data_IF_948378107783
#
_entry.id   IF_948378107783
#
_cell.length_a   1.000
_cell.length_b   1.000
_cell.length_c   1.000
_cell.angle_alpha   90.00
_cell.angle_beta   90.00
_cell.angle_gamma   90.00
#
_symmetry.space_group_name_H-M   'P 1'
#
loop_
_entity.id
_entity.type
_entity.pdbx_description
1 polymer ?
#
# COMPACT_ATOMS: atom_id res chain seq x y z
N UNK A 1 24.39 -19.18 -13.18
CA UNK A 1 23.32 -19.78 -12.60
C UNK A 1 24.37 -19.29 -10.94
N UNK A 2 24.16 -18.49 -10.60
CA UNK A 2 25.07 -17.99 -9.63
C UNK A 2 25.21 -16.63 -9.05
N UNK A 3 24.08 -16.01 -9.24
CA UNK A 3 23.78 -14.35 -9.76
C UNK A 3 22.63 -14.21 -8.66
N UNK A 4 21.73 -15.09 -8.11
CA UNK A 4 19.98 -15.11 -7.59
C UNK A 4 20.25 -15.25 -6.39
N UNK A 5 21.26 -15.59 -5.65
CA UNK A 5 21.68 -15.53 -4.25
C UNK A 5 21.44 -14.72 -3.22
N UNK A 6 21.53 -13.07 -3.58
CA UNK A 6 22.11 -11.68 -3.20
C UNK A 6 20.76 -10.84 -3.07
N UNK A 7 19.62 -11.81 -3.62
CA UNK A 7 18.66 -10.44 -3.66
C UNK A 7 17.65 -10.31 -1.81
N UNK A 8 17.43 -11.86 -1.62
CA UNK A 8 16.62 -12.50 -0.46
C UNK A 8 17.75 -12.69 1.23
N UNK A 9 18.32 -11.68 1.20
CA UNK A 9 18.94 -11.36 2.55
C UNK A 9 17.95 -10.34 3.39
N UNK A 10 16.88 -10.98 3.85
CA UNK A 10 15.82 -10.12 4.98
C UNK A 10 17.09 -9.21 5.36
N UNK A 11 16.53 -7.28 5.71
CA UNK A 11 17.14 -6.98 6.41
C UNK A 11 15.80 -7.00 7.42
N UNK A 12 16.00 -8.52 7.84
CA UNK A 12 15.32 -8.82 9.13
C UNK A 12 16.01 -8.15 10.28
N UNK A 13 15.77 -6.68 10.89
CA UNK A 13 16.41 -6.19 11.50
C UNK A 13 15.30 -6.95 12.62
N UNK A 14 16.12 -8.41 13.38
CA UNK A 14 15.82 -9.03 14.06
C UNK A 14 15.56 -7.68 15.85
N UNK A 15 14.49 -6.95 15.87
CA UNK A 15 14.48 -6.46 16.80
C UNK A 15 14.40 -7.10 18.42
N UNK A 16 15.93 -6.84 18.78
CA UNK A 16 15.91 -7.45 20.02
C UNK A 16 15.06 -7.14 21.23
N UNK A 17 13.80 -7.93 21.78
CA UNK A 17 12.85 -7.23 22.31
C UNK A 17 13.49 -6.68 23.65
N UNK A 18 14.95 -7.43 24.22
CA UNK A 18 15.15 -6.53 25.60
C UNK A 18 15.61 -4.97 25.36
N UNK A 19 15.14 -4.41 24.43
CA UNK A 19 16.27 -2.82 24.50
C UNK A 19 14.62 -1.80 24.66
N UNK A 20 13.19 -2.28 25.14
CA UNK A 20 12.32 -1.59 25.14
C UNK A 20 11.53 -1.32 26.69
N UNK A 21 11.61 -0.48 27.46
CA UNK A 21 11.70 -0.20 29.17
C UNK A 21 10.77 -0.35 29.58
N UNK A 22 9.97 -1.47 29.38
CA UNK A 22 8.43 -1.83 30.46
C UNK A 22 8.44 -3.50 30.35
N UNK A 23 8.63 -4.05 31.67
CA UNK A 23 8.37 -5.68 31.48
C UNK A 23 6.87 -6.20 30.86
N UNK A 24 5.56 -4.98 30.59
CA UNK A 24 4.69 -5.51 30.05
C UNK A 24 5.19 -5.83 27.90
N UNK A 25 5.96 -4.61 27.98
CA UNK A 25 6.20 -4.83 26.11
C UNK A 25 7.01 -6.01 26.27
N UNK A 26 7.72 -7.13 27.02
CA UNK A 26 9.25 -7.97 26.93
C UNK A 26 7.65 -9.08 27.10
N UNK A 27 6.71 -9.24 27.66
CA UNK A 27 5.73 -10.30 27.49
C UNK A 27 5.11 -10.52 26.30
N UNK A 28 4.51 -8.97 25.82
CA UNK A 28 3.30 -9.13 24.71
C UNK A 28 4.50 -9.31 23.40
N UNK A 29 5.71 -9.79 23.54
CA UNK A 29 6.41 -10.01 22.13
C UNK A 29 6.73 -11.10 22.41
N UNK A 30 6.88 -12.00 23.48
CA UNK A 30 7.28 -13.24 23.78
C UNK A 30 6.54 -14.34 22.94
N UNK A 31 7.72 -15.71 22.21
CA UNK A 31 7.17 -16.54 20.68
C UNK A 31 6.79 -15.34 19.54
N UNK A 32 6.85 -14.36 19.62
CA UNK A 32 6.76 -13.69 18.39
C UNK A 32 8.20 -13.24 17.48
N UNK A 33 8.40 -13.05 16.17
CA UNK A 33 9.00 -12.08 15.80
C UNK A 33 7.88 -10.85 15.26
N UNK A 34 8.98 -9.93 15.27
CA UNK A 34 8.09 -8.47 15.66
C UNK A 34 9.00 -7.68 14.21
N UNK A 35 7.98 -7.23 13.35
CA UNK A 35 8.58 -6.42 11.89
C UNK A 35 8.04 -5.19 12.06
N UNK A 36 8.85 -4.35 11.21
CA UNK A 36 8.13 -3.20 11.21
C UNK A 36 7.69 -2.76 9.69
N UNK A 37 6.83 -2.45 9.02
CA UNK A 37 6.47 -2.42 8.07
C UNK A 37 5.58 -0.77 7.91
N UNK A 38 5.80 -0.39 6.99
CA UNK A 38 5.04 0.72 6.38
C UNK A 38 3.08 -0.09 5.76
N UNK A 39 2.27 1.19 6.44
CA UNK A 39 0.87 0.75 6.17
C UNK A 39 1.17 0.82 4.48
N UNK A 40 0.54 -0.17 4.06
CA UNK A 40 0.52 -0.02 2.73
C UNK A 40 -0.96 0.07 1.97
N UNK A 41 -2.12 0.59 2.99
CA UNK A 41 -3.38 1.35 2.59
C UNK A 41 -3.32 2.45 1.81
N UNK A 42 -4.76 2.78 0.93
CA UNK A 42 -4.68 3.93 0.11
C UNK A 42 -5.24 4.80 0.87
N UNK A 43 -4.41 5.46 2.26
CA UNK A 43 -4.24 6.45 3.03
C UNK A 43 -3.46 7.24 2.95
N UNK A 44 -2.75 9.00 2.92
CA UNK A 44 -1.57 9.39 2.80
C UNK A 44 -0.75 9.43 4.02
N UNK A 45 -1.41 8.75 5.31
CA UNK A 45 -0.40 8.46 6.41
C UNK A 45 0.68 7.71 6.81
N UNK A 46 0.42 6.72 5.68
CA UNK A 46 1.98 5.65 5.45
C UNK A 46 1.99 5.08 6.58
N UNK A 47 1.25 5.25 7.84
CA UNK A 47 1.46 4.50 9.57
C UNK A 47 2.49 3.57 9.60
N UNK A 48 2.98 3.84 10.32
CA UNK A 48 4.21 2.15 10.53
C UNK A 48 3.74 1.39 12.12
N UNK A 49 3.44 0.19 11.56
CA UNK A 49 2.37 -1.38 11.87
C UNK A 49 4.13 -2.10 12.31
N UNK A 50 3.32 -2.13 13.64
CA UNK A 50 4.40 -3.87 14.45
C UNK A 50 3.42 -5.06 14.19
N UNK A 51 4.05 -5.62 13.35
CA UNK A 51 3.94 -7.06 13.16
C UNK A 51 4.66 -7.92 13.73
N UNK A 52 3.22 -8.92 14.03
CA UNK A 52 3.80 -10.21 15.14
C UNK A 52 3.77 -11.00 14.16
N UNK A 53 4.53 -11.92 14.29
CA UNK A 53 4.60 -12.95 13.69
C UNK A 53 4.99 -14.13 13.89
N UNK A 54 4.25 -15.54 14.55
CA UNK A 54 4.61 -16.49 14.76
C UNK A 54 4.46 -17.69 13.99
N UNK A 55 5.36 -18.67 14.06
CA UNK A 55 5.27 -20.05 12.77
C UNK A 55 5.61 -19.49 11.07
N UNK A 56 5.96 -18.63 11.03
CA UNK A 56 5.63 -17.49 9.54
C UNK A 56 4.30 -17.26 9.47
N UNK A 57 3.81 -17.21 10.07
CA UNK A 57 2.19 -16.74 9.92
C UNK A 57 2.10 -15.34 10.71
N UNK A 58 1.59 -14.10 10.25
CA UNK A 58 0.96 -12.97 10.65
C UNK A 58 0.39 -13.20 11.82
N UNK A 59 0.12 -13.04 13.06
CA UNK A 59 -0.43 -13.61 13.95
C UNK A 59 -1.88 -12.26 14.59
N UNK A 60 -0.98 -11.05 14.26
CA UNK A 60 -1.57 -9.45 14.83
C UNK A 60 -0.64 -8.60 14.31
N UNK A 61 -1.49 -7.63 14.10
CA UNK A 61 -0.69 -6.33 13.24
C UNK A 61 -1.44 -5.25 14.66
N UNK A 62 -0.62 -4.50 15.22
CA UNK A 62 -0.72 -3.51 16.36
C UNK A 62 0.06 -2.09 15.84
N UNK A 63 -0.32 -0.79 16.06
CA UNK A 63 0.38 0.25 15.68
C UNK A 63 1.64 0.41 16.47
N UNK A 64 3.10 1.14 15.51
CA UNK A 64 3.58 1.54 16.19
C UNK A 64 4.07 3.08 17.23
N UNK A 65 4.64 3.05 18.44
CA UNK A 65 4.73 4.27 19.28
C UNK A 65 5.33 5.80 18.22
N UNK A 66 5.42 5.45 16.87
CA UNK A 66 6.38 6.51 16.20
C UNK A 66 5.11 7.55 16.40
N UNK A 67 5.80 8.84 15.91
CA UNK A 67 5.62 10.55 15.87
C UNK A 67 3.61 10.35 15.16
N UNK A 68 3.48 9.63 14.03
CA UNK A 68 2.52 9.47 13.31
C UNK A 68 1.40 8.89 13.47
N UNK A 69 1.73 7.51 14.33
CA UNK A 69 0.65 6.51 14.62
C UNK A 69 0.70 6.53 15.89
N UNK A 70 0.95 7.31 16.62
CA UNK A 70 0.96 7.47 18.44
C UNK A 70 0.09 6.29 18.63
N UNK A 71 0.38 4.98 18.50
CA UNK A 71 -0.25 3.85 19.31
C UNK A 71 -1.75 3.50 18.54
N UNK A 72 -2.29 4.03 17.77
CA UNK A 72 -3.04 4.24 16.88
C UNK A 72 -3.34 3.47 15.74
N UNK A 73 -4.43 2.77 15.54
CA UNK A 73 -4.69 1.86 13.63
C UNK A 73 -6.39 2.40 13.59
N UNK A 74 -6.24 2.61 12.27
CA UNK A 74 -7.33 2.56 11.54
C UNK A 74 -8.53 1.13 11.95
N UNK A 75 -9.41 0.88 12.06
CA UNK A 75 -10.21 -0.66 11.42
C UNK A 75 -9.22 -1.40 10.57
N UNK A 76 -9.22 -0.72 9.51
CA UNK A 76 -8.53 -1.25 7.94
C UNK A 76 -7.01 -1.92 8.41
N UNK A 77 -6.27 -1.46 9.14
CA UNK A 77 -5.42 -1.65 9.45
C UNK A 77 -5.22 -2.71 10.35
N UNK A 78 -5.80 -2.48 11.04
CA UNK A 78 -6.11 -3.31 12.75
C UNK A 78 -6.96 -4.97 11.77
N UNK A 79 -7.64 -4.76 10.84
CA UNK A 79 -8.15 -5.86 10.53
C UNK A 79 -7.03 -6.42 9.55
N UNK A 80 -5.97 -6.32 9.08
CA UNK A 80 -5.88 -6.49 7.68
C UNK A 80 -5.03 -7.74 7.28
N UNK A 81 -4.90 -8.49 8.88
CA UNK A 81 -4.49 -9.99 8.84
C UNK A 81 -5.72 -10.82 8.35
N UNK A 82 -7.28 -10.23 8.41
CA UNK A 82 -8.15 -11.17 8.48
C UNK A 82 -8.46 -11.25 7.10
N UNK A 83 -7.70 -10.23 5.60
CA UNK A 83 -7.76 -10.05 4.42
C UNK A 83 -6.72 -10.59 4.24
N UNK A 84 -5.36 -10.37 4.88
CA UNK A 84 -4.64 -11.36 4.21
C UNK A 84 -4.71 -13.01 3.76
N UNK A 85 -5.72 -13.63 5.31
CA UNK A 85 -5.98 -15.02 5.43
C UNK A 85 -7.28 -15.12 5.04
N UNK A 86 -7.92 -14.01 4.65
CA UNK A 86 -9.19 -14.20 3.85
C UNK A 86 -9.49 -15.91 2.73
N UNK A 87 -10.70 -16.14 2.78
CA UNK A 87 -10.78 -17.41 2.13
C UNK A 87 -11.38 -17.11 1.00
N UNK A 88 -11.40 -15.47 0.29
CA UNK A 88 -11.98 -15.21 -0.49
C UNK A 88 -11.27 -14.23 -1.24
N UNK A 89 -9.92 -14.74 -0.73
CA UNK A 89 -8.73 -14.63 -1.41
C UNK A 89 -8.60 -14.73 -3.24
N UNK A 90 -8.38 -14.19 -4.55
CA UNK A 90 -7.90 -15.11 -5.28
C UNK A 90 -6.37 -15.23 -4.82
N UNK A 91 -6.17 -16.41 -5.17
CA UNK A 91 -4.92 -16.74 -5.13
C UNK A 91 -4.61 -17.42 -6.23
N UNK A 92 -5.13 -17.72 -7.81
CA UNK A 92 -4.90 -18.52 -8.78
C UNK A 92 -5.37 -17.48 -9.79
N UNK A 93 -4.97 -17.66 -10.92
CA UNK A 93 -5.19 -16.83 -12.17
C UNK A 93 -6.27 -17.79 -12.36
N UNK A 94 -7.39 -16.69 -13.45
CA UNK A 94 -8.24 -17.60 -14.30
C UNK A 94 -8.75 -16.33 -15.46
N UNK A 95 -9.43 -17.67 -15.91
CA UNK A 95 -9.84 -16.82 -17.34
C UNK A 95 -11.39 -17.09 -17.20
N UNK A 96 -12.25 -15.56 -17.79
CA UNK A 96 -13.48 -15.43 -18.21
C UNK A 96 -14.08 -16.27 -19.02
N UNK A 97 -14.66 -17.33 -18.82
CA UNK A 97 -15.25 -17.84 -20.19
C UNK A 97 -17.01 -17.52 -20.28
N UNK A 98 -16.99 -16.03 -20.03
CA UNK A 98 -18.47 -15.32 -20.46
C UNK A 98 -19.57 -15.49 -19.18
N UNK A 99 -20.71 -14.35 -19.62
CA UNK A 99 -21.59 -14.93 -18.08
C UNK A 99 -20.88 -15.03 -16.81
N UNK A 100 -19.68 -14.35 -16.31
CA UNK A 100 -19.46 -14.24 -14.79
C UNK A 100 -19.13 -15.58 -14.55
N UNK A 101 -18.97 -16.45 -14.97
CA UNK A 101 -18.01 -17.71 -14.94
C UNK A 101 -16.45 -17.39 -15.31
N UNK A 102 -15.77 -18.50 -14.45
CA UNK A 102 -14.18 -18.34 -14.34
C UNK A 102 -13.78 -19.14 -14.21
N UNK A 103 -12.87 -19.70 -15.23
CA UNK A 103 -11.96 -21.00 -15.39
C UNK A 103 -10.78 -21.18 -14.31
N UNK A 104 -10.17 -21.62 -13.89
CA UNK A 104 -9.05 -21.21 -13.29
C UNK A 104 -7.89 -22.11 -14.17
N UNK A 105 -6.76 -21.49 -14.55
CA UNK A 105 -5.94 -21.67 -15.15
C UNK A 105 -3.85 -21.60 -14.39
N UNK A 106 -3.28 -22.54 -15.26
CA UNK A 106 -1.99 -22.20 -14.69
C UNK A 106 -1.49 -20.96 -14.64
N UNK A 107 -0.30 -20.22 -14.12
CA UNK A 107 0.00 -19.02 -14.34
C UNK A 107 0.97 -18.91 -15.61
N UNK A 108 1.47 -20.04 -16.45
CA UNK A 108 1.85 -20.34 -17.66
C UNK A 108 1.20 -19.71 -18.72
N UNK A 109 -0.29 -20.48 -18.81
CA UNK A 109 -1.34 -20.26 -19.78
C UNK A 109 -1.95 -18.69 -19.56
N UNK A 110 -1.91 -18.32 -18.42
CA UNK A 110 -2.40 -17.13 -17.79
C UNK A 110 -1.46 -15.75 -18.57
N UNK A 111 -0.39 -16.03 -18.24
CA UNK A 111 0.56 -15.09 -18.96
C UNK A 111 1.00 -15.18 -20.61
N UNK A 112 0.84 -16.27 -21.07
CA UNK A 112 0.84 -16.47 -22.48
C UNK A 112 -0.52 -16.01 -22.83
N UNK A 113 -1.67 -16.23 -22.51
CA UNK A 113 -2.51 -15.71 -23.14
C UNK A 113 -2.93 -13.87 -22.98
N UNK A 114 -2.57 -13.48 -22.11
CA UNK A 114 -2.14 -11.67 -21.48
C UNK A 114 -1.40 -11.33 -22.45
N UNK A 115 0.11 -12.11 -22.53
CA UNK A 115 1.37 -11.48 -23.59
C UNK A 115 0.74 -11.72 -24.60
N UNK A 116 0.60 -12.74 -25.59
CA UNK A 116 0.03 -12.92 -26.69
C UNK A 116 -1.20 -11.47 -27.29
N UNK A 117 -2.19 -11.64 -26.69
CA UNK A 117 -3.35 -10.75 -26.77
C UNK A 117 -2.87 -9.11 -26.76
N UNK A 118 -1.75 -8.55 -26.06
CA UNK A 118 -0.90 -7.27 -26.00
C UNK A 118 -0.24 -7.78 -27.36
N UNK A 119 0.75 -8.59 -27.67
CA UNK A 119 1.60 -8.76 -28.53
C UNK A 119 0.40 -7.46 -29.90
N UNK A 120 -0.65 -8.78 -30.13
CA UNK A 120 -1.37 -8.96 -31.09
C UNK A 120 -2.02 -7.92 -31.29
N UNK A 121 -2.77 -6.88 -30.47
CA UNK A 121 -3.18 -5.32 -30.18
C UNK A 121 -1.86 -4.43 -30.67
N UNK A 122 -0.67 -4.89 -29.87
CA UNK A 122 0.33 -3.61 -30.56
C UNK A 122 0.73 -3.81 -31.79
N UNK A 123 0.71 -5.06 -32.97
CA UNK A 123 1.20 -5.28 -33.89
C UNK A 123 -0.12 -4.74 -35.32
N UNK A 124 -1.20 -5.09 -34.36
CA UNK A 124 -2.13 -5.01 -35.23
C UNK A 124 -3.08 -3.67 -35.22
N UNK A 125 -2.40 -2.95 -34.27
CA UNK A 125 -3.62 -1.55 -33.90
C UNK A 125 -2.45 -0.36 -33.30
N UNK A 126 -1.43 -0.89 -32.54
CA UNK A 126 -0.58 0.23 -32.13
C UNK A 126 -0.83 -0.15 -30.80
N UNK A 127 0.59 1.09 -29.98
CA UNK A 127 0.54 0.72 -28.38
C UNK A 127 -0.46 1.83 -28.09
N UNK A 128 -0.73 2.95 -28.79
CA UNK A 128 -2.01 3.60 -27.47
C UNK A 128 -3.40 2.83 -27.72
N UNK A 129 -3.30 1.56 -28.61
CA UNK A 129 -5.01 0.75 -28.64
C UNK A 129 -4.66 0.31 -26.97
N UNK A 130 -3.75 0.15 -26.36
CA UNK A 130 -3.45 -0.78 -24.98
C UNK A 130 -3.73 0.52 -23.79
N UNK A 131 -4.82 0.42 -23.18
CA UNK A 131 -4.57 1.47 -21.74
C UNK A 131 -4.12 0.51 -20.43
N UNK A 132 -3.49 1.19 -19.93
CA UNK A 132 -2.59 0.91 -18.65
C UNK A 132 -3.64 1.44 -17.75
N UNK A 133 -4.29 1.02 -17.04
CA UNK A 133 -5.00 1.48 -16.09
C UNK A 133 -4.70 1.11 -14.60
N UNK A 134 -3.66 2.12 -13.96
CA UNK A 134 -3.35 2.24 -12.27
C UNK A 134 -4.05 3.12 -11.77
N UNK A 135 -3.74 2.50 -10.12
CA UNK A 135 -4.22 3.49 -9.24
C UNK A 135 -6.01 3.41 -9.13
N UNK A 136 -6.78 3.14 -7.86
CA UNK A 136 -5.96 2.89 -6.53
C UNK A 136 -6.37 1.87 -5.41
N UNK A 137 -5.64 1.97 -4.55
CA UNK A 137 -6.30 0.70 -3.46
C UNK A 137 -4.53 0.43 -3.02
N UNK A 138 -3.78 0.57 -3.43
CA UNK A 138 -2.79 -0.03 -2.16
C UNK A 138 -1.29 1.00 -2.95
N UNK A 139 -0.63 1.76 -2.03
CA UNK A 139 0.39 2.98 -2.03
C UNK A 139 1.62 2.01 -1.78
N UNK A 140 1.85 1.08 -1.61
CA UNK A 140 3.54 0.24 -1.74
C UNK A 140 4.51 0.57 -3.19
N UNK A 141 5.39 0.60 -2.69
CA UNK A 141 6.66 1.11 -3.72
C UNK A 141 6.93 0.31 -4.67
N UNK A 142 6.73 -1.27 -4.19
CA UNK A 142 6.47 -1.99 -5.44
C UNK A 142 5.49 -2.00 -6.63
N UNK A 143 4.34 -2.61 -5.59
CA UNK A 143 3.05 -2.59 -6.19
C UNK A 143 2.90 -1.43 -6.89
N UNK A 144 3.50 -0.09 -7.08
CA UNK A 144 2.51 1.02 -7.11
C UNK A 144 3.69 1.18 -8.60
N UNK A 145 4.96 0.72 -8.35
CA UNK A 145 5.79 1.31 -9.22
C UNK A 145 6.40 0.62 -10.38
N UNK A 146 6.28 -1.05 -10.13
CA UNK A 146 6.73 -1.71 -10.36
C UNK A 146 6.85 -2.34 -12.32
N UNK A 147 5.43 -2.23 -12.53
CA UNK A 147 5.04 -2.74 -13.48
C UNK A 147 4.81 -1.20 -14.46
N UNK A 148 5.37 -0.44 -14.00
CA UNK A 148 5.47 1.16 -14.75
C UNK A 148 6.90 0.75 -15.80
N UNK A 149 8.02 0.37 -15.36
CA UNK A 149 8.65 0.25 -16.48
C UNK A 149 8.38 -0.76 -17.80
N UNK A 150 7.88 -1.80 -17.76
CA UNK A 150 7.23 -2.62 -19.16
C UNK A 150 6.07 -1.49 -19.82
N UNK A 151 5.18 -1.15 -19.08
CA UNK A 151 4.50 -0.20 -19.57
C UNK A 151 4.73 0.53 -20.86
N UNK A 152 6.05 2.02 -19.74
CA UNK A 152 6.58 2.59 -20.42
C UNK A 152 7.78 2.24 -21.36
N UNK A 153 8.26 0.61 -21.41
CA UNK A 153 8.70 0.50 -22.63
C UNK A 153 7.94 0.09 -23.78
N UNK A 154 7.00 -0.22 -23.64
CA UNK A 154 5.85 -0.66 -24.36
C UNK A 154 4.80 0.96 -25.38
N UNK A 155 5.38 1.48 -24.21
CA UNK A 155 4.98 3.07 -24.86
C UNK A 155 2.88 3.19 -25.29
N UNK A 156 2.45 2.36 -24.50
CA UNK A 156 1.15 2.11 -24.09
C UNK A 156 0.25 3.27 -23.73
N UNK A 157 -0.82 3.62 -23.92
CA UNK A 157 -1.58 4.79 -23.38
C UNK A 157 -1.93 4.79 -22.04
N UNK A 158 -1.80 5.54 -21.02
CA UNK A 158 -2.30 5.74 -19.62
C UNK A 158 -2.64 6.57 -19.06
N UNK A 159 -3.44 6.49 -17.98
CA UNK A 159 -3.81 7.60 -16.90
C UNK A 159 -3.18 8.07 -16.95
N UNK A 160 -2.82 9.51 -15.99
CA UNK A 160 -2.66 10.15 -15.36
C UNK A 160 -1.93 10.16 -14.29
N UNK A 161 -3.04 8.86 -13.27
CA UNK A 161 -2.70 8.32 -12.05
C UNK A 161 -3.98 9.16 -10.99
N UNK A 162 -4.67 9.71 -11.73
CA UNK A 162 -5.40 10.86 -10.91
C UNK A 162 -6.48 11.12 -10.76
N UNK A 163 -7.35 10.14 -10.18
CA UNK A 163 -9.02 10.30 -10.52
C UNK A 163 -9.10 10.86 -8.99
N UNK A 164 -8.99 11.21 -7.83
CA UNK A 164 -9.58 11.88 -6.80
C UNK A 164 -9.38 13.17 -6.41
N UNK A 165 -7.54 13.48 -6.93
CA UNK A 165 -6.81 14.30 -6.42
C UNK A 165 -6.06 15.97 -7.72
N UNK A 166 -6.67 15.12 -8.72
CA UNK A 166 -6.33 15.79 -9.94
C UNK A 166 -6.49 17.96 -9.61
N UNK A 167 -7.32 17.85 -9.43
CA UNK A 167 -7.58 19.62 -9.05
C UNK A 167 -7.26 20.26 -8.27
N UNK A 168 -6.93 19.15 -7.08
CA UNK A 168 -6.26 19.65 -5.85
C UNK A 168 -4.86 20.05 -6.23
N UNK A 169 -4.22 18.61 -6.97
CA UNK A 169 -2.59 19.22 -7.32
C UNK A 169 -2.46 20.04 -7.89
N UNK A 170 -3.18 20.36 -8.93
CA UNK A 170 -2.94 21.36 -10.38
C UNK A 170 -3.47 22.85 -9.85
N UNK A 171 -4.20 23.37 -8.89
CA UNK A 171 -4.62 24.51 -8.07
C UNK A 171 -3.38 24.93 -7.16
N UNK A 172 -2.45 24.06 -6.52
CA UNK A 172 -1.85 23.92 -5.34
C UNK A 172 -0.43 24.42 -6.39
N UNK A 173 -0.06 23.40 -7.89
CA UNK A 173 0.74 23.98 -8.76
C UNK A 173 1.08 25.10 -8.95
N UNK A 174 0.17 25.59 -9.19
CA UNK A 174 -0.53 27.36 -10.19
C UNK A 174 -0.38 27.80 -9.13
N UNK A 175 -0.49 27.53 -8.08
CA UNK A 175 -0.60 29.21 -7.22
C UNK A 175 0.59 28.81 -6.05
N UNK A 176 1.17 28.06 -6.01
CA UNK A 176 2.62 27.57 -4.96
C UNK A 176 3.26 27.03 -5.82
N UNK A 177 3.45 26.80 -6.73
CA UNK A 177 4.54 25.76 -7.73
C UNK A 177 5.14 24.57 -7.02
N UNK A 178 4.19 23.96 -5.90
CA UNK A 178 4.58 22.79 -5.44
C UNK A 178 3.28 22.00 -4.73
N UNK A 179 2.77 21.17 -4.71
CA UNK A 179 1.66 20.25 -3.95
C UNK A 179 2.25 20.22 -1.86
N UNK A 180 3.65 20.43 -1.60
CA UNK A 180 4.41 20.12 -0.20
C UNK A 180 3.73 20.90 0.71
N UNK A 181 3.22 20.06 1.53
CA UNK A 181 2.57 21.36 3.06
C UNK A 181 3.07 20.89 3.89
N UNK A 182 2.88 20.69 5.29
CA UNK A 182 2.70 20.68 6.66
C UNK A 182 2.79 19.05 6.68
N UNK A 183 3.39 18.74 7.34
CA UNK A 183 3.68 17.36 8.38
C UNK A 183 2.44 17.22 9.45
N UNK A 184 1.81 15.79 9.30
CA UNK A 184 0.97 15.78 10.50
C UNK A 184 0.98 16.69 12.16
N UNK A 185 2.33 16.27 11.79
CA UNK A 185 3.18 16.62 13.35
C UNK A 185 3.06 17.95 13.71
N UNK A 186 2.83 18.90 12.31
CA UNK A 186 2.71 20.28 12.56
C UNK A 186 1.69 20.95 13.31
N UNK A 187 0.61 20.32 13.26
CA UNK A 187 -0.98 20.40 13.20
C UNK A 187 -0.75 20.66 14.87
N UNK A 188 0.35 20.21 15.91
CA UNK A 188 -0.09 20.18 17.46
C UNK A 188 0.58 21.62 17.54
N UNK A 189 1.29 22.52 16.76
CA UNK A 189 1.37 23.90 16.89
C UNK A 189 0.45 24.89 16.12
N UNK A 190 -0.32 24.38 15.70
CA UNK A 190 -1.35 25.70 14.86
C UNK A 190 -2.35 25.65 16.23
N UNK A 191 -2.54 27.36 16.32
CA UNK A 191 -3.74 28.15 17.34
C UNK A 191 -5.13 27.42 16.39
N UNK A 192 -5.07 27.45 15.44
CA UNK A 192 -6.48 27.53 14.15
C UNK A 192 -6.53 25.93 13.07
N UNK A 193 -7.28 25.23 12.96
CA UNK A 193 -7.21 24.09 11.86
C UNK A 193 -8.60 24.63 11.48
N UNK A 194 -8.49 24.64 9.80
CA UNK A 194 -10.04 24.63 9.17
C UNK A 194 -9.89 23.60 8.40
N UNK A 195 -11.15 22.53 8.59
CA UNK A 195 -11.46 21.34 7.97
C UNK A 195 -12.45 21.79 7.11
N UNK A 196 -12.52 21.77 5.45
CA UNK A 196 -13.15 21.61 4.39
C UNK A 196 -13.49 20.51 3.84
N UNK A 197 -14.52 20.50 3.18
CA UNK A 197 -14.82 19.43 1.93
C UNK A 197 -14.11 17.87 2.27
N UNK A 198 -13.86 17.36 3.10
CA UNK A 198 -13.26 15.90 3.40
C UNK A 198 -13.52 15.68 5.16
N UNK A 199 -13.98 14.36 5.77
CA UNK A 199 -14.26 13.96 6.51
C UNK A 199 -12.79 13.49 7.11
N UNK A 200 -12.32 13.75 7.93
CA UNK A 200 -10.88 13.41 8.83
C UNK A 200 -11.29 12.17 9.71
N UNK A 201 -12.25 11.95 10.43
CA UNK A 201 -12.41 10.99 11.58
C UNK A 201 -12.28 9.88 10.97
N UNK A 202 -12.54 9.40 9.18
CA UNK A 202 -12.78 8.75 8.46
C UNK A 202 -11.45 8.37 7.52
N UNK A 203 -11.18 9.51 6.74
CA UNK A 203 -9.92 8.99 5.89
C UNK A 203 -8.87 9.37 6.31
N UNK A 204 -8.73 10.35 7.71
CA UNK A 204 -7.55 10.70 7.76
C UNK A 204 -7.07 10.92 9.04
N UNK A 205 -7.59 9.32 9.97
CA UNK A 205 -7.35 9.29 11.52
C UNK A 205 -6.57 9.82 12.61
N UNK A 206 -5.15 9.86 11.89
CA UNK A 206 -4.13 10.34 12.96
C UNK A 206 -3.88 11.61 12.63
N UNK A 207 -4.28 12.01 11.63
CA UNK A 207 -4.88 14.17 11.76
C UNK A 207 -5.70 14.66 12.50
N UNK A 208 -6.93 13.57 12.56
CA UNK A 208 -8.15 13.91 13.28
C UNK A 208 -8.10 13.63 15.04
N UNK A 209 -7.06 12.88 15.30
CA UNK A 209 -6.29 12.78 16.37
C UNK A 209 -6.18 13.87 17.06
N UNK A 210 -4.95 14.36 16.24
CA UNK A 210 -3.78 15.95 16.62
C UNK A 210 -4.91 17.29 16.55
N UNK A 211 -5.72 17.10 15.34
CA UNK A 211 -6.42 18.18 15.44
C UNK A 211 -7.87 18.40 16.83
N UNK A 212 -7.79 17.27 17.77
CA UNK A 212 -9.01 17.52 19.09
C UNK A 212 -7.70 17.20 20.01
N UNK A 213 -7.09 17.68 19.45
CA UNK A 213 -5.82 17.51 21.06
C UNK A 213 -5.70 16.21 22.28
N UNK A 214 -4.29 15.71 21.84
CA UNK A 214 -4.25 14.72 22.10
C UNK A 214 -4.10 14.36 23.94
#
# INVERSE_FOLDING_TARGET
>A
MAILTLILAPLAHTFNCKKHKTLLHYMSCRGFEVLFVGCPRDCYDACRLRVFVESGRIARVEASDDRLAQGVLCPRAARDVDRVYSSLRVLYPAVNLGGGVFKKVSWDTALELVSSRIREVLESYGAERVLFLEYAGNRGILTRYASRRLWNFLRVTKTDGSICDFSGTKALRLLYGSTYGIFPEDIDRLSMVVVWGFNPAVSAIHMWRRVLGS
#
